data_IF_894785379392
#
_entry.id   IF_894785379392
#
_cell.length_a   1.000
_cell.length_b   1.000
_cell.length_c   1.000
_cell.angle_alpha   90.00
_cell.angle_beta   90.00
_cell.angle_gamma   90.00
#
_symmetry.space_group_name_H-M   'P 1'
#
loop_
_entity.id
_entity.type
_entity.pdbx_description
1 polymer ?
#
# COMPACT_ATOMS: atom_id res chain seq x y z
N UNK A 1 -3.22 -22.79 8.50
CA UNK A 1 -3.23 -22.54 7.38
C UNK A 1 -1.68 -22.80 7.19
N UNK A 2 -1.70 -23.58 5.82
CA UNK A 2 -0.25 -23.40 4.98
C UNK A 2 0.27 -22.70 4.00
N UNK A 3 0.95 -21.48 4.41
CA UNK A 3 1.16 -20.52 3.45
C UNK A 3 2.23 -21.30 2.31
N UNK A 4 2.70 -22.12 1.85
CA UNK A 4 3.20 -23.16 0.63
C UNK A 4 2.49 -23.17 0.10
N UNK A 5 1.84 -24.50 0.37
CA UNK A 5 0.41 -25.13 -0.08
C UNK A 5 -0.81 -23.69 -0.91
N UNK A 6 -0.67 -22.67 -0.07
CA UNK A 6 -1.54 -21.74 -0.63
C UNK A 6 -1.34 -20.67 -1.95
N UNK A 7 0.29 -20.49 -1.90
CA UNK A 7 1.20 -20.03 -3.00
C UNK A 7 1.22 -20.98 -3.89
N UNK A 8 0.92 -22.37 -4.01
CA UNK A 8 0.74 -23.38 -4.90
C UNK A 8 -0.15 -23.72 -5.50
N UNK A 9 -1.19 -23.31 -4.69
CA UNK A 9 -2.72 -23.25 -5.16
C UNK A 9 -2.75 -21.49 -6.28
N UNK A 10 -2.82 -20.96 -6.09
CA UNK A 10 -2.91 -19.42 -6.69
C UNK A 10 -1.85 -19.27 -7.74
N UNK A 11 -0.70 -20.60 -7.78
CA UNK A 11 0.02 -20.36 -9.40
C UNK A 11 -0.88 -21.43 -9.95
N UNK A 12 -1.69 -22.14 -9.91
CA UNK A 12 -1.64 -23.16 -10.23
C UNK A 12 -3.45 -22.31 -11.15
N UNK A 13 -4.17 -22.05 -10.43
CA UNK A 13 -5.47 -21.36 -10.52
C UNK A 13 -5.26 -19.97 -11.58
N UNK A 14 -3.73 -19.25 -11.52
CA UNK A 14 -3.52 -18.20 -12.48
C UNK A 14 -3.45 -18.78 -13.84
N UNK A 15 -2.14 -20.23 -13.87
CA UNK A 15 -2.26 -20.83 -15.17
C UNK A 15 -3.80 -21.58 -15.88
N UNK A 16 -4.86 -22.00 -14.90
CA UNK A 16 -5.89 -22.37 -15.36
C UNK A 16 -6.86 -21.68 -15.66
N UNK A 17 -7.01 -20.59 -14.98
CA UNK A 17 -8.33 -19.69 -15.10
C UNK A 17 -8.10 -18.41 -16.62
N UNK A 18 -8.64 -19.11 -17.54
CA UNK A 18 -8.49 -18.17 -18.51
C UNK A 18 -9.23 -16.96 -18.50
N UNK A 19 -8.71 -15.57 -18.55
CA UNK A 19 -9.39 -14.28 -18.47
C UNK A 19 -9.29 -13.55 -17.54
N UNK A 20 -8.20 -14.30 -16.36
CA UNK A 20 -7.54 -13.60 -15.62
C UNK A 20 -6.75 -12.47 -15.56
N UNK A 21 -5.44 -12.80 -16.57
CA UNK A 21 -4.88 -11.54 -17.06
C UNK A 21 -5.83 -10.17 -17.63
N UNK A 22 -6.92 -10.25 -18.15
CA UNK A 22 -7.50 -9.25 -18.29
C UNK A 22 -8.44 -8.70 -16.91
N UNK A 23 -8.85 -9.23 -16.25
CA UNK A 23 -9.12 -8.64 -15.12
C UNK A 23 -8.56 -7.85 -14.29
N UNK A 24 -6.90 -7.70 -14.16
CA UNK A 24 -5.86 -6.77 -14.11
C UNK A 24 -4.85 -6.10 -14.78
N UNK A 25 -6.03 -6.14 -16.25
CA UNK A 25 -5.30 -5.67 -17.08
C UNK A 25 -5.43 -3.57 -17.28
N UNK A 26 -6.51 -2.89 -16.50
CA UNK A 26 -6.29 -1.88 -16.44
C UNK A 26 -5.37 -1.42 -15.04
N UNK A 27 -5.16 -1.76 -13.92
CA UNK A 27 -4.74 -1.58 -12.92
C UNK A 27 -2.82 -1.91 -13.40
N UNK A 28 -2.91 -2.92 -14.16
CA UNK A 28 -1.46 -2.59 -15.10
C UNK A 28 -1.00 -2.13 -15.99
N UNK A 29 -2.11 -1.56 -16.67
CA UNK A 29 -1.82 -0.61 -17.74
C UNK A 29 -1.52 0.94 -17.10
N UNK A 30 -2.52 1.29 -16.00
CA UNK A 30 -2.23 2.52 -15.51
C UNK A 30 -0.59 2.30 -14.44
N UNK A 31 -0.26 1.41 -14.06
CA UNK A 31 1.16 0.89 -13.22
C UNK A 31 1.93 1.35 -14.48
N UNK A 32 1.71 0.52 -15.46
CA UNK A 32 2.86 0.89 -16.52
C UNK A 32 3.18 2.36 -17.23
N UNK A 33 1.27 2.84 -17.30
CA UNK A 33 1.43 4.62 -17.89
C UNK A 33 2.54 5.03 -17.04
N UNK A 34 1.96 5.11 -15.33
CA UNK A 34 2.69 5.79 -14.01
C UNK A 34 3.87 6.01 -13.98
N UNK A 35 4.57 4.65 -14.28
CA UNK A 35 6.04 5.08 -14.11
C UNK A 35 6.76 5.01 -15.74
N UNK A 36 6.37 5.33 -16.96
CA UNK A 36 6.79 5.76 -18.04
C UNK A 36 6.48 7.50 -18.09
N UNK A 37 5.70 7.98 -17.73
CA UNK A 37 5.02 9.09 -17.14
C UNK A 37 5.51 9.99 -16.49
N UNK A 38 6.56 9.32 -15.64
CA UNK A 38 6.77 9.65 -13.74
C UNK A 38 8.17 10.13 -14.25
N UNK A 39 8.40 11.68 -13.63
CA UNK A 39 9.47 12.15 -14.51
C UNK A 39 10.57 11.63 -13.83
N UNK A 40 12.14 11.76 -14.85
CA UNK A 40 13.20 11.21 -14.68
C UNK A 40 13.64 11.63 -13.24
N UNK A 41 14.00 11.04 -12.17
CA UNK A 41 14.65 11.02 -10.75
C UNK A 41 15.77 12.36 -10.96
N UNK A 42 16.34 12.74 -12.64
CA UNK A 42 17.24 13.58 -12.69
C UNK A 42 17.62 15.04 -12.25
N UNK A 43 16.00 15.38 -12.24
CA UNK A 43 15.99 16.77 -12.38
C UNK A 43 15.66 17.20 -11.20
N UNK A 44 15.25 16.64 -10.27
CA UNK A 44 15.22 16.80 -8.68
C UNK A 44 16.20 17.28 -8.11
N UNK A 45 17.37 16.58 -8.05
CA UNK A 45 18.22 17.11 -7.63
C UNK A 45 19.07 18.57 -8.21
N UNK A 46 18.75 18.87 -9.26
CA UNK A 46 19.16 20.28 -10.23
C UNK A 46 18.04 21.47 -9.80
N UNK A 47 16.59 20.26 -9.23
CA UNK A 47 15.58 21.37 -9.53
C UNK A 47 15.79 22.31 -7.90
N UNK A 48 16.07 20.98 -6.93
CA UNK A 48 15.86 21.21 -5.59
C UNK A 48 17.58 22.53 -5.58
N UNK A 49 18.31 22.39 -6.07
CA UNK A 49 19.69 23.36 -6.43
C UNK A 49 18.86 24.79 -6.87
N UNK A 50 17.95 24.92 -7.07
CA UNK A 50 17.65 26.23 -8.44
C UNK A 50 16.20 26.42 -7.84
N UNK A 51 15.79 26.25 -7.30
CA UNK A 51 14.01 26.77 -6.39
C UNK A 51 14.14 27.02 -5.75
N UNK A 52 13.32 28.58 -5.09
CA UNK A 52 12.63 28.28 -3.76
C UNK A 52 12.05 27.13 -3.01
N UNK A 53 12.49 27.11 -1.62
CA UNK A 53 11.86 25.98 -0.89
C UNK A 53 10.66 25.91 -1.02
N UNK A 54 9.71 27.13 -0.92
CA UNK A 54 8.00 27.25 -1.30
C UNK A 54 7.89 26.98 -2.18
N UNK A 55 8.17 27.24 -3.52
CA UNK A 55 8.02 26.64 -5.07
C UNK A 55 8.28 25.06 -5.19
N UNK A 56 9.19 24.55 -4.43
CA UNK A 56 9.62 22.98 -4.30
C UNK A 56 8.71 22.29 -3.20
N UNK A 57 8.31 22.86 -2.03
CA UNK A 57 7.30 22.28 -1.51
C UNK A 57 5.71 21.76 -1.84
N UNK A 58 5.35 23.19 -2.82
CA UNK A 58 4.03 22.98 -3.90
C UNK A 58 4.13 21.76 -4.63
N UNK A 59 5.47 22.07 -5.26
CA UNK A 59 5.58 20.85 -6.28
C UNK A 59 5.37 19.03 -5.93
N UNK A 60 5.91 18.63 -4.87
CA UNK A 60 5.72 17.59 -3.79
C UNK A 60 4.85 17.49 -3.59
N UNK A 61 4.03 18.23 -2.79
CA UNK A 61 2.72 18.16 -2.54
C UNK A 61 1.90 17.81 -3.10
N UNK A 62 1.66 18.53 -4.49
CA UNK A 62 1.06 18.14 -5.64
C UNK A 62 1.30 16.84 -6.35
N UNK A 63 2.80 16.00 -6.33
CA UNK A 63 2.71 15.07 -6.84
C UNK A 63 2.63 13.97 -5.74
N UNK A 64 2.92 14.18 -4.79
CA UNK A 64 2.51 12.95 -4.00
C UNK A 64 0.60 12.87 -3.98
N UNK A 65 -0.05 14.51 -3.94
CA UNK A 65 -1.20 13.66 -4.40
C UNK A 65 -2.30 13.12 -5.29
N UNK A 66 -1.28 13.24 -6.31
CA UNK A 66 -1.82 12.87 -7.47
C UNK A 66 -1.17 11.22 -7.63
N UNK A 67 -0.20 11.07 -6.86
CA UNK A 67 0.48 9.70 -6.83
C UNK A 67 -1.03 8.80 -5.77
N UNK A 68 -1.57 9.51 -4.80
CA UNK A 68 -1.87 8.82 -3.98
C UNK A 68 -3.57 8.56 -4.68
N UNK A 69 -4.24 9.62 -5.79
CA UNK A 69 -5.25 9.21 -6.70
C UNK A 69 -4.94 8.55 -7.49
N UNK A 70 -4.00 8.11 -8.00
CA UNK A 70 -3.56 7.20 -9.21
C UNK A 70 -3.91 6.24 -8.10
N UNK A 71 -2.80 6.10 -7.18
CA UNK A 71 -3.22 4.54 -6.21
C UNK A 71 -4.52 4.46 -5.85
N UNK A 72 -5.07 5.12 -6.07
CA UNK A 72 -6.44 5.02 -5.27
C UNK A 72 -7.80 4.23 -6.23
N UNK A 73 -7.38 4.99 -7.70
CA UNK A 73 -8.42 4.45 -8.39
C UNK A 73 -7.67 2.98 -8.87
N UNK A 74 -6.84 2.95 -8.71
CA UNK A 74 -5.42 1.34 -9.47
C UNK A 74 -6.56 0.66 -8.31
N UNK A 75 -6.63 1.03 -7.08
CA UNK A 75 -7.06 -0.28 -5.62
C UNK A 75 -8.26 -0.40 -6.01
N UNK A 76 -9.08 0.51 -6.49
CA UNK A 76 -10.64 0.21 -6.76
C UNK A 76 -10.77 -1.16 -8.40
N UNK A 77 -9.69 -0.94 -9.22
CA UNK A 77 -9.70 -1.77 -10.17
C UNK A 77 -9.30 -3.38 -9.43
N UNK A 78 -8.49 -3.46 -8.47
CA UNK A 78 -7.85 -4.72 -7.82
C UNK A 78 -9.16 -5.22 -6.82
N UNK A 79 -9.77 -4.07 -6.34
CA UNK A 79 -10.41 -4.61 -5.60
C UNK A 79 -11.95 -5.26 -6.38
N UNK A 80 -11.91 -4.57 -7.48
CA UNK A 80 -12.88 -5.42 -8.27
C UNK A 80 -12.93 -6.72 -9.38
N UNK A 81 -11.46 -6.97 -9.25
CA UNK A 81 -10.80 -8.22 -9.99
C UNK A 81 -11.12 -8.95 -8.77
N UNK A 82 -10.36 -8.94 -7.39
CA UNK A 82 -10.75 -9.78 -6.41
C UNK A 82 -12.37 -10.23 -6.15
N UNK A 83 -12.86 -9.74 -6.36
CA UNK A 83 -14.21 -9.72 -6.12
C UNK A 83 -15.23 -10.70 -6.96
N UNK A 84 -14.47 -10.81 -8.56
CA UNK A 84 -14.75 -11.66 -9.37
C UNK A 84 -13.57 -12.68 -9.09
N UNK A 85 -12.59 -13.05 -8.26
CA UNK A 85 -12.32 -14.14 -8.36
C UNK A 85 -12.85 -14.69 -6.79
N UNK A 86 -13.34 -13.93 -5.73
CA UNK A 86 -14.18 -14.79 -5.02
C UNK A 86 -15.10 -15.39 -5.44
N UNK A 87 -15.82 -15.10 -6.70
CA UNK A 87 -17.23 -15.39 -6.96
C UNK A 87 -16.69 -16.75 -7.95
N UNK A 88 -15.80 -16.45 -8.53
CA UNK A 88 -15.23 -17.72 -9.15
C UNK A 88 -14.71 -18.89 -8.55
N UNK A 89 -14.27 -18.54 -7.76
CA UNK A 89 -14.25 -19.58 -6.13
C UNK A 89 -14.87 -19.87 -5.23
N UNK A 90 -16.05 -19.13 -5.27
CA UNK A 90 -17.21 -19.88 -4.68
C UNK A 90 -17.89 -20.69 -5.86
N UNK A 91 -17.61 -20.78 -7.05
CA UNK A 91 -18.60 -21.25 -8.01
C UNK A 91 -20.00 -20.23 -8.50
N UNK A 92 -19.69 -19.21 -8.30
CA UNK A 92 -21.01 -18.45 -8.58
C UNK A 92 -20.88 -17.59 -10.53
N UNK A 93 -19.92 -17.71 -10.78
CA UNK A 93 -19.43 -17.80 -11.93
C UNK A 93 -18.04 -18.68 -12.52
N UNK A 94 -19.01 -18.88 -14.25
CA UNK A 94 -18.37 -20.08 -14.45
C UNK A 94 -16.86 -19.79 -15.40
N UNK A 95 -17.13 -18.21 -15.72
CA UNK A 95 -15.78 -17.73 -16.55
C UNK A 95 -15.65 -15.97 -15.87
N UNK A 96 -14.74 -15.76 -15.88
CA UNK A 96 -14.06 -14.31 -16.10
C UNK A 96 -14.23 -13.61 -17.54
N UNK A 97 -14.79 -11.89 -17.40
CA UNK A 97 -15.15 -11.57 -17.92
C UNK A 97 -14.71 -9.88 -17.81
N UNK A 98 -13.88 -9.08 -18.50
CA UNK A 98 -13.20 -8.07 -18.91
C UNK A 98 -14.30 -6.50 -17.78
N UNK A 99 -15.03 -6.83 -18.33
CA UNK A 99 -16.78 -6.16 -17.58
C UNK A 99 -16.64 -6.03 -15.74
N UNK A 100 -15.63 -7.35 -15.46
CA UNK A 100 -16.28 -7.72 -14.03
C UNK A 100 -14.70 -6.75 -13.50
N UNK A 101 -13.97 -6.14 -14.10
CA UNK A 101 -12.98 -5.44 -13.24
C UNK A 101 -13.79 -4.51 -13.32
N UNK A 102 -14.71 -4.01 -13.59
CA UNK A 102 -15.22 -2.86 -13.21
C UNK A 102 -17.03 -2.77 -11.71
N UNK A 103 -16.73 -4.24 -11.29
CA UNK A 103 -17.62 -4.29 -9.96
C UNK A 103 -17.89 -3.35 -8.94
N UNK A 104 -16.38 -3.05 -8.69
CA UNK A 104 -16.67 -2.15 -7.83
C UNK A 104 -16.96 -0.41 -8.09
N UNK A 105 -17.42 -0.44 -9.34
CA UNK A 105 -17.88 0.64 -9.96
C UNK A 105 -19.30 0.52 -9.92
N UNK A 106 -20.20 -0.19 -9.43
CA UNK A 106 -21.22 -0.40 -9.97
C UNK A 106 -22.41 0.64 -8.48
N UNK A 107 -23.59 1.38 -8.50
CA UNK A 107 -23.92 2.12 -7.36
C UNK A 107 -24.16 1.21 -6.34
N UNK A 108 -24.46 0.24 -6.20
CA UNK A 108 -24.71 -0.62 -5.03
C UNK A 108 -23.43 -0.90 -3.84
N UNK A 109 -22.21 -1.32 -4.60
CA UNK A 109 -20.67 -1.35 -4.18
C UNK A 109 -20.04 0.11 -3.99
N UNK A 110 -19.90 1.09 -4.93
CA UNK A 110 -19.43 1.95 -5.16
C UNK A 110 -19.16 2.52 -3.84
N UNK A 111 -20.40 3.12 -3.31
CA UNK A 111 -20.21 4.08 -2.03
C UNK A 111 -20.24 3.52 -1.09
N UNK A 112 -20.41 2.21 -0.15
CA UNK A 112 -19.96 1.21 0.49
C UNK A 112 -18.87 1.23 0.86
N UNK A 113 -18.12 1.23 -0.51
CA UNK A 113 -16.31 0.67 -0.41
C UNK A 113 -15.84 1.70 -0.19
N UNK A 114 -16.12 3.35 -0.99
CA UNK A 114 -15.05 4.62 -1.15
C UNK A 114 -15.33 4.27 0.22
N UNK A 115 -16.47 4.69 1.37
CA UNK A 115 -16.99 4.84 2.53
C UNK A 115 -15.79 4.23 3.68
N UNK A 116 -15.84 2.77 3.06
CA UNK A 116 -15.30 1.80 4.10
C UNK A 116 -13.91 2.13 4.10
N UNK A 117 -13.51 2.45 2.84
CA UNK A 117 -11.79 2.64 2.78
C UNK A 117 -11.53 3.75 2.96
N UNK A 118 -12.13 5.01 3.06
CA UNK A 118 -12.12 6.28 4.10
C UNK A 118 -11.85 5.95 4.97
N UNK A 119 -12.84 5.44 5.47
CA UNK A 119 -12.55 5.15 7.05
C UNK A 119 -11.40 4.34 7.69
N UNK A 120 -11.05 3.08 7.13
CA UNK A 120 -9.73 2.50 6.87
C UNK A 120 -8.39 3.38 7.20
N UNK A 121 -8.40 4.29 5.83
CA UNK A 121 -7.62 5.58 5.85
C UNK A 121 -7.11 6.11 6.89
N UNK A 122 -8.55 6.81 7.59
CA UNK A 122 -8.69 7.58 8.83
C UNK A 122 -7.60 6.56 10.09
N UNK A 123 -8.57 5.75 10.20
CA UNK A 123 -7.54 4.85 11.36
C UNK A 123 -6.92 4.78 11.06
N UNK A 124 -6.21 3.94 10.16
CA UNK A 124 -4.63 3.86 9.92
C UNK A 124 -3.77 5.73 9.83
N UNK A 125 -4.53 6.14 9.15
CA UNK A 125 -3.44 7.19 9.38
C UNK A 125 -3.18 7.50 11.30
N UNK A 126 -4.31 7.33 11.67
CA UNK A 126 -4.38 7.96 13.29
C UNK A 126 -3.28 6.94 13.72
N UNK A 127 -3.31 5.55 13.74
CA UNK A 127 -1.87 4.63 14.31
C UNK A 127 -1.14 4.80 13.84
N UNK A 128 -0.77 5.95 12.48
CA UNK A 128 0.77 5.94 11.86
C UNK A 128 1.15 7.18 12.58
N UNK A 129 0.56 8.66 13.00
CA UNK A 129 0.71 9.54 13.54
C UNK A 129 2.29 9.32 14.29
N UNK A 130 2.81 8.74 15.47
CA UNK A 130 4.03 8.54 15.37
C UNK A 130 5.26 8.90 14.73
N UNK A 131 5.01 7.72 13.06
CA UNK A 131 5.92 7.81 12.23
C UNK A 131 6.04 8.77 11.80
N UNK A 132 4.66 9.53 11.22
CA UNK A 132 4.94 10.83 10.27
C UNK A 132 5.35 11.84 11.11
N UNK A 133 5.26 12.21 12.32
CA UNK A 133 6.13 12.79 13.38
C UNK A 133 7.12 12.80 12.89
N UNK A 134 7.80 11.65 13.50
CA UNK A 134 9.31 11.16 13.74
C UNK A 134 9.84 11.20 12.32
N UNK A 135 9.13 10.66 11.01
CA UNK A 135 9.59 11.26 9.78
C UNK A 135 9.88 12.63 9.26
N UNK A 136 9.25 13.70 9.74
CA UNK A 136 9.50 14.64 9.47
C UNK A 136 10.15 15.62 10.55
N UNK A 137 10.55 15.12 11.76
CA UNK A 137 11.65 15.57 12.49
C UNK A 137 13.42 14.67 11.82
N UNK A 138 12.94 13.84 11.51
CA UNK A 138 14.55 13.37 10.92
C UNK A 138 14.76 14.11 9.71
N UNK A 139 13.87 14.18 8.89
CA UNK A 139 13.95 15.01 7.29
C UNK A 139 14.46 16.36 7.62
N UNK A 140 13.97 17.34 8.57
CA UNK A 140 14.06 18.46 8.70
C UNK A 140 15.50 18.28 9.76
N UNK A 141 15.89 17.63 10.25
CA UNK A 141 17.29 17.45 11.17
C UNK A 141 18.51 17.10 10.12
N UNK A 142 17.88 15.92 9.39
CA UNK A 142 19.23 15.80 8.36
C UNK A 142 19.73 16.67 7.69
N UNK A 143 18.25 18.08 7.08
CA UNK A 143 18.49 18.84 5.91
C UNK A 143 19.36 19.78 6.66
N UNK A 144 19.62 20.71 7.95
CA UNK A 144 19.98 20.98 8.84
C UNK A 144 21.25 20.80 9.19
N UNK A 145 21.61 19.34 8.91
CA UNK A 145 23.09 18.83 9.21
C UNK A 145 23.87 19.52 8.10
N UNK A 146 22.93 19.02 6.76
CA UNK A 146 23.63 18.55 6.00
C UNK A 146 23.75 20.03 4.89
N UNK A 147 22.77 21.23 5.46
CA UNK A 147 23.05 22.50 5.15
C UNK A 147 24.55 23.60 5.90
N UNK A 148 24.82 23.01 7.38
CA UNK A 148 25.64 23.09 8.01
C UNK A 148 27.08 22.83 7.66
N UNK A 149 27.13 21.67 7.32
CA UNK A 149 28.06 20.89 6.62
C UNK A 149 28.48 21.61 5.62
N UNK A 150 27.75 21.99 4.20
CA UNK A 150 27.83 22.71 2.92
C UNK A 150 28.21 23.86 3.39
N UNK A 151 27.83 24.40 4.26
CA UNK A 151 28.37 25.92 4.62
C UNK A 151 29.90 26.32 5.16
N UNK A 152 30.38 24.79 5.36
CA UNK A 152 32.11 24.84 6.24
C UNK A 152 32.98 25.39 4.78
N UNK A 153 33.97 26.29 5.07
CA UNK A 153 34.89 26.38 4.18
C UNK A 153 35.99 25.75 4.25
N UNK A 154 36.60 24.58 3.20
CA UNK A 154 37.37 24.14 3.36
C UNK A 154 37.07 22.52 3.84
N UNK A 155 35.66 22.71 3.91
CA UNK A 155 35.64 21.43 4.86
C UNK A 155 35.52 21.70 6.37
N UNK A 156 36.28 22.36 7.00
CA UNK A 156 36.54 22.79 8.49
C UNK A 156 35.30 23.30 9.06
N UNK A 157 35.16 22.53 10.04
CA UNK A 157 33.65 22.81 11.02
C UNK A 157 34.57 23.78 11.86
N UNK A 158 33.54 25.11 12.27
CA UNK A 158 33.76 26.02 13.30
C UNK A 158 33.10 25.07 14.82
N UNK A 159 34.01 25.16 15.82
CA UNK A 159 33.32 24.77 17.10
C UNK A 159 31.65 24.91 17.30
N UNK A 160 31.38 26.54 17.04
CA UNK A 160 30.04 26.56 16.99
C UNK A 160 29.49 25.49 16.18
N UNK A 161 29.45 25.17 14.61
CA UNK A 161 29.18 24.06 14.07
C UNK A 161 28.73 22.90 14.42
N UNK A 162 30.23 22.30 14.85
CA UNK A 162 30.23 21.60 15.53
C UNK A 162 29.10 21.14 16.39
N UNK A 163 29.08 21.98 17.74
CA UNK A 163 27.78 22.00 18.62
C UNK A 163 26.76 22.11 18.22
N UNK A 164 26.07 23.02 17.06
CA UNK A 164 24.89 22.47 16.66
C UNK A 164 24.88 21.44 15.75
N UNK A 165 25.83 20.33 15.05
CA UNK A 165 25.43 19.48 14.01
C UNK A 165 25.13 18.17 15.96
N UNK A 166 25.73 18.58 16.55
CA UNK A 166 25.48 17.39 18.25
C UNK A 166 23.87 17.53 18.41
N UNK A 167 23.58 18.76 18.21
CA UNK A 167 22.29 19.54 18.96
C UNK A 167 21.18 18.30 17.96
N UNK A 168 21.44 18.94 16.59
CA UNK A 168 21.04 17.98 15.55
C UNK A 168 20.81 16.67 15.59
N UNK A 169 21.57 16.30 15.86
CA UNK A 169 21.92 14.40 16.40
C UNK A 169 21.27 13.79 17.14
N UNK A 170 21.30 14.61 17.92
CA UNK A 170 19.81 13.48 19.13
C UNK A 170 18.66 14.03 18.83
N UNK A 171 18.31 15.20 17.93
CA UNK A 171 17.09 15.11 17.35
C UNK A 171 16.62 14.07 16.67
N UNK A 172 17.98 14.28 15.70
CA UNK A 172 17.74 13.16 15.02
C UNK A 172 17.69 11.80 15.50
N UNK A 173 18.58 11.40 16.16
CA UNK A 173 18.01 9.90 16.74
C UNK A 173 16.74 9.84 17.64
N UNK A 174 16.08 11.20 18.08
CA UNK A 174 14.62 11.07 18.54
C UNK A 174 13.97 10.65 17.58
N UNK A 175 13.66 11.47 16.38
CA UNK A 175 13.34 11.18 15.04
C UNK A 175 12.95 9.90 14.67
N UNK A 176 14.32 9.32 14.32
CA UNK A 176 14.11 7.45 14.07
C UNK A 176 13.72 6.86 15.56
N UNK A 177 13.53 6.64 16.24
CA UNK A 177 13.23 6.44 17.46
C UNK A 177 11.85 5.90 17.18
N UNK A 178 11.14 7.49 17.25
CA UNK A 178 9.79 7.75 17.06
C UNK A 178 9.52 7.05 15.40
N UNK A 179 9.91 6.97 14.34
CA UNK A 179 9.64 6.13 13.31
C UNK A 179 9.64 4.87 13.76
N UNK A 180 10.64 4.30 14.29
CA UNK A 180 10.67 3.10 14.81
C UNK A 180 9.80 2.53 15.44
N UNK A 181 9.27 3.36 16.75
CA UNK A 181 8.33 3.38 17.76
C UNK A 181 6.81 2.90 16.70
N UNK A 182 6.99 3.94 15.46
CA UNK A 182 5.56 4.31 14.99
C UNK A 182 5.24 2.55 13.82
N UNK A 183 6.35 2.56 13.86
CA UNK A 183 6.24 1.19 12.49
C UNK A 183 5.89 -0.13 13.44
N UNK A 184 6.36 -0.21 14.75
CA UNK A 184 5.97 -1.29 15.49
C UNK A 184 4.19 -1.16 15.59
N UNK A 185 4.24 -0.42 16.16
CA UNK A 185 2.35 0.43 15.88
C UNK A 185 1.78 -0.11 15.04
N UNK A 186 2.09 0.66 13.83
CA UNK A 186 1.07 0.72 13.03
C UNK A 186 1.08 -0.57 11.77
N UNK A 187 2.35 -1.09 11.72
CA UNK A 187 2.15 -2.21 11.15
C UNK A 187 1.29 -3.65 11.49
N UNK A 188 0.87 -3.69 12.83
CA UNK A 188 -0.06 -4.63 13.08
C UNK A 188 -1.38 -4.60 12.65
N UNK A 189 -1.90 -3.05 13.02
CA UNK A 189 -3.05 -2.68 12.05
C UNK A 189 -2.99 -2.61 11.48
N UNK A 190 -2.67 -2.31 10.11
CA UNK A 190 -2.28 -2.06 8.61
C UNK A 190 -3.27 -3.98 8.44
N UNK A 191 -2.41 -5.05 9.14
CA UNK A 191 -2.72 -6.11 9.35
C UNK A 191 -4.34 -6.85 9.75
N UNK A 192 -4.26 -5.96 10.61
CA UNK A 192 -6.01 -6.24 11.22
C UNK A 192 -6.86 -5.74 10.84
N UNK A 193 -6.75 -4.76 9.59
CA UNK A 193 -7.58 -4.08 8.57
C UNK A 193 -7.61 -4.42 7.16
N UNK A 194 -6.50 -5.74 6.64
CA UNK A 194 -6.55 -6.35 5.44
C UNK A 194 -7.82 -7.11 4.73
N UNK A 195 -8.55 -7.75 5.29
CA UNK A 195 -9.64 -8.00 5.05
C UNK A 195 -10.98 -7.44 5.11
N UNK A 196 -10.65 -6.09 5.54
CA UNK A 196 -11.81 -5.32 5.49
C UNK A 196 -12.75 -5.77 3.71
N UNK A 197 -12.17 -5.04 3.23
CA UNK A 197 -12.94 -5.26 1.25
C UNK A 197 -13.54 -6.26 1.73
N UNK A 198 -13.14 -7.26 1.30
CA UNK A 198 -13.51 -8.77 1.08
C UNK A 198 -14.92 -8.95 1.89
N UNK A 199 -14.85 -8.52 3.77
CA UNK A 199 -15.83 -8.68 4.60
C UNK A 199 -16.83 -7.83 3.91
N UNK A 200 -16.46 -6.56 3.41
CA UNK A 200 -17.66 -5.91 2.98
C UNK A 200 -18.33 -6.46 1.63
N UNK A 201 -17.46 -7.29 1.28
CA UNK A 201 -18.46 -7.78 -0.19
C UNK A 201 -19.59 -8.59 -0.19
N UNK A 202 -18.52 -9.31 1.02
CA UNK A 202 -20.16 -10.26 1.52
C UNK A 202 -21.07 -9.74 2.02
N UNK A 203 -20.99 -9.19 3.04
CA UNK A 203 -22.15 -8.25 3.75
C UNK A 203 -22.92 -7.33 2.66
N UNK A 204 -22.48 -6.54 1.80
CA UNK A 204 -23.40 -6.35 0.48
C UNK A 204 -24.45 -7.36 -0.17
N UNK A 205 -23.40 -9.09 -0.57
CA UNK A 205 -24.02 -9.58 -0.92
C UNK A 205 -25.05 -10.61 -0.15
N UNK A 206 -24.93 -10.78 1.11
CA UNK A 206 -25.83 -11.10 1.96
C UNK A 206 -27.18 -9.91 3.04
N UNK A 207 -26.39 -8.99 2.02
CA UNK A 207 -27.88 -7.34 2.75
C UNK A 207 -27.20 -7.20 4.45
N UNK A 208 -26.49 -8.00 4.88
CA UNK A 208 -25.70 -7.61 6.40
C UNK A 208 -25.38 -6.62 6.66
N UNK A 209 -25.02 -5.40 5.67
CA UNK A 209 -23.81 -4.18 5.95
C UNK A 209 -24.66 -2.98 6.70
N UNK A 210 -24.13 -2.94 7.76
CA UNK A 210 -24.23 -2.09 8.62
C UNK A 210 -23.22 -0.83 8.91
N UNK A 211 -22.32 -0.96 7.80
CA UNK A 211 -21.58 0.77 8.15
C UNK A 211 -20.35 0.28 8.04
N UNK A 212 -19.01 1.12 7.98
CA UNK A 212 -17.84 1.14 7.26
C UNK A 212 -16.99 0.82 8.56
N UNK A 213 -17.47 1.09 10.09
CA UNK A 213 -16.82 0.90 11.03
C UNK A 213 -17.34 -0.68 11.76
N UNK A 214 -18.37 -1.37 11.31
CA UNK A 214 -18.45 -2.58 12.19
C UNK A 214 -17.91 -3.56 10.71
N UNK A 215 -17.74 -3.53 9.68
CA UNK A 215 -16.58 -3.91 8.39
C UNK A 215 -15.09 -4.12 9.16
N UNK A 216 -14.38 -3.15 9.40
CA UNK A 216 -13.54 -2.75 10.29
C UNK A 216 -13.45 -3.67 11.45
N UNK A 217 -14.23 -3.36 12.05
CA UNK A 217 -14.34 -4.03 13.70
C UNK A 217 -14.35 -5.58 13.14
N UNK A 218 -14.97 -6.24 12.14
CA UNK A 218 -15.10 -7.46 12.17
C UNK A 218 -13.70 -8.04 10.96
N UNK A 219 -13.37 -7.32 10.35
CA UNK A 219 -11.97 -7.56 10.11
C UNK A 219 -10.84 -7.80 11.09
N UNK A 220 -10.63 -6.56 11.90
CA UNK A 220 -9.78 -6.70 13.18
C UNK A 220 -9.91 -7.69 14.11
N UNK A 221 -11.39 -8.43 14.33
CA UNK A 221 -11.83 -9.83 14.82
C UNK A 221 -11.24 -10.92 14.39
N UNK A 222 -11.30 -10.92 12.69
CA UNK A 222 -10.82 -12.16 11.87
C UNK A 222 -10.04 -12.48 12.07
N UNK A 223 -8.77 -11.26 11.65
CA UNK A 223 -7.48 -11.34 11.58
C UNK A 223 -6.63 -11.51 13.20
N UNK A 224 -7.41 -11.71 14.56
CA UNK A 224 -7.18 -12.00 15.50
C UNK A 224 -6.22 -12.84 15.60
N UNK A 225 -4.95 -13.00 15.82
CA UNK A 225 -3.99 -14.67 15.48
C UNK A 225 -3.61 -15.13 14.60
N UNK A 226 -3.96 -14.04 13.09
CA UNK A 226 -3.55 -14.65 11.89
C UNK A 226 -2.54 -13.27 11.20
N UNK A 227 -2.30 -12.63 12.12
CA UNK A 227 -1.19 -11.05 11.43
C UNK A 227 -0.24 -11.77 11.13
N UNK A 228 0.67 -12.48 11.54
CA UNK A 228 1.51 -13.04 11.55
C UNK A 228 1.29 -13.47 10.34
N UNK A 229 0.72 -14.85 9.96
CA UNK A 229 0.59 -15.20 8.73
C UNK A 229 0.56 -14.68 7.48
N UNK A 230 -0.24 -13.39 7.77
CA UNK A 230 -0.90 -12.14 6.98
C UNK A 230 0.43 -11.63 6.28
N UNK A 231 1.48 -10.77 7.66
CA UNK A 231 2.76 -10.64 7.42
C UNK A 231 3.58 -11.39 6.28
N UNK A 232 4.16 -12.82 6.97
CA UNK A 232 4.94 -13.36 6.38
C UNK A 232 3.77 -14.04 4.60
N UNK A 233 2.93 -14.17 4.73
CA UNK A 233 2.35 -13.81 2.95
C UNK A 233 3.13 -12.74 2.51
N UNK A 234 2.82 -11.64 2.79
CA UNK A 234 3.37 -10.51 2.40
C UNK A 234 4.81 -10.21 2.05
N UNK A 235 5.69 -11.00 3.07
CA UNK A 235 7.19 -10.88 2.81
C UNK A 235 7.55 -11.89 1.62
N UNK A 236 6.77 -13.08 1.91
CA UNK A 236 7.38 -14.38 0.76
C UNK A 236 7.27 -13.36 -0.57
N UNK A 237 6.61 -12.27 -1.24
CA UNK A 237 6.39 -11.71 -2.04
C UNK A 237 7.30 -10.55 -2.48
N UNK A 238 8.39 -10.13 -1.60
CA UNK A 238 9.32 -9.17 -1.64
C UNK A 238 10.16 -9.69 -2.77
N UNK A 239 10.69 -10.63 -2.94
CA UNK A 239 11.69 -11.13 -4.01
C UNK A 239 10.43 -10.40 -5.88
N UNK A 240 9.76 -10.59 -5.47
CA UNK A 240 8.40 -10.62 -6.85
C UNK A 240 8.45 -9.19 -6.89
N UNK A 241 8.07 -8.30 -6.01
CA UNK A 241 7.94 -6.88 -5.90
C UNK A 241 9.66 -6.32 -6.31
N UNK A 242 10.53 -7.14 -5.45
CA UNK A 242 12.07 -6.27 -6.47
C UNK A 242 12.20 -6.88 -7.83
N UNK A 243 12.35 -7.33 -8.50
CA UNK A 243 11.71 -7.80 -10.01
C UNK A 243 11.28 -7.37 -10.52
N UNK A 244 9.23 -6.31 -9.82
CA UNK A 244 8.98 -5.38 -10.60
C UNK A 244 9.85 -4.53 -10.57
N UNK A 245 10.30 -4.22 -9.47
CA UNK A 245 11.41 -2.58 -9.52
C UNK A 245 12.27 -2.95 -10.60
N UNK A 246 12.64 -4.22 -11.02
CA UNK A 246 14.09 -4.10 -11.48
C UNK A 246 13.42 -4.24 -13.40
N UNK A 247 12.31 -5.01 -13.33
CA UNK A 247 11.91 -4.36 -14.60
C UNK A 247 10.54 -3.28 -15.38
N UNK A 248 10.70 -2.10 -14.30
CA UNK A 248 9.70 -1.16 -14.58
C UNK A 248 8.49 -1.46 -14.42
N UNK A 249 8.17 -2.59 -13.62
CA UNK A 249 6.53 -2.65 -13.66
C UNK A 249 6.16 -3.61 -14.64
N UNK A 250 7.18 -4.14 -15.44
CA UNK A 250 6.99 -5.26 -16.57
C UNK A 250 6.00 -6.25 -15.92
N UNK A 251 6.81 -7.10 -15.00
CA UNK A 251 7.25 -8.47 -14.20
C UNK A 251 5.43 -8.31 -13.41
N UNK A 252 4.64 -7.34 -13.36
CA UNK A 252 3.26 -7.04 -12.90
C UNK A 252 2.10 -7.81 -13.26
N UNK A 253 2.30 -7.65 -14.90
CA UNK A 253 1.68 -8.50 -15.38
C UNK A 253 1.54 -10.01 -14.49
N UNK A 254 2.41 -10.82 -14.16
CA UNK A 254 2.65 -12.09 -13.59
C UNK A 254 2.42 -11.92 -11.79
N UNK A 255 2.99 -10.83 -12.13
CA UNK A 255 2.76 -10.72 -10.06
C UNK A 255 1.24 -9.88 -9.54
N UNK A 256 1.22 -8.83 -9.89
CA UNK A 256 -0.26 -8.33 -9.74
C UNK A 256 -1.17 -9.18 -9.65
N UNK A 257 -1.44 -9.87 -10.18
CA UNK A 257 -2.86 -11.22 -10.30
C UNK A 257 -2.00 -12.56 -8.99
N UNK A 258 -1.17 -12.59 -9.24
CA UNK A 258 -0.71 -13.63 -7.94
C UNK A 258 -0.75 -12.94 -7.05
N UNK A 259 -0.15 -12.21 -6.53
CA UNK A 259 -0.14 -12.08 -5.04
C UNK A 259 -1.79 -11.54 -4.61
N UNK A 260 -3.20 -10.86 -5.44
CA UNK A 260 -4.38 -10.81 -5.19
C UNK A 260 -4.86 -11.77 -5.35
N UNK A 261 -4.65 -12.76 -6.02
CA UNK A 261 -5.31 -14.29 -5.99
C UNK A 261 -5.14 -14.88 -4.68
N UNK A 262 -3.67 -14.87 -4.51
CA UNK A 262 -3.13 -15.70 -2.85
C UNK A 262 -3.71 -14.94 -2.00
N UNK A 263 -3.96 -13.43 -2.02
CA UNK A 263 -4.93 -12.69 -0.80
C UNK A 263 -6.08 -13.42 -0.52
N UNK A 264 -7.02 -13.57 -1.82
CA UNK A 264 -8.08 -14.05 -1.72
C UNK A 264 -8.21 -15.14 -1.27
N UNK A 265 -7.31 -16.31 -1.77
CA UNK A 265 -7.35 -17.34 -1.19
C UNK A 265 -7.14 -17.52 0.04
N UNK A 266 -6.09 -16.44 0.73
CA UNK A 266 -6.12 -16.31 2.22
C UNK A 266 -7.35 -16.44 3.00
N UNK A 267 -8.16 -15.24 2.23
CA UNK A 267 -9.57 -14.88 3.03
C UNK A 267 -10.42 -16.14 2.89
N UNK A 268 -10.43 -16.52 1.83
CA UNK A 268 -11.70 -17.80 1.89
C UNK A 268 -11.69 -18.71 2.82
N UNK A 269 -9.67 -19.02 2.76
CA UNK A 269 -9.04 -20.26 3.90
C UNK A 269 -9.35 -19.52 5.51
N UNK A 270 -9.50 -18.37 5.74
CA UNK A 270 -9.19 -17.47 7.00
C UNK A 270 -11.15 -17.59 7.30
N UNK A 271 -11.81 -17.46 6.44
CA UNK A 271 -13.32 -16.88 6.65
C UNK A 271 -13.71 -18.99 6.95
N UNK A 272 -13.10 -19.75 6.25
CA UNK A 272 -13.13 -21.43 6.50
C UNK A 272 -13.09 -21.76 8.01
N UNK A 273 -11.95 -21.42 8.58
CA UNK A 273 -11.08 -21.35 10.15
C UNK A 273 -12.43 -20.62 10.98
N UNK A 274 -13.00 -19.78 10.39
CA UNK A 274 -13.50 -19.32 11.94
C UNK A 274 -15.14 -19.06 11.68
N UNK A 275 -15.37 -20.21 10.73
CA UNK A 275 -17.02 -20.52 10.89
C UNK A 275 -17.06 -21.88 11.83
#
# INVERSE_FOLDING_TARGET
MNLRQLRAEARLLQRKIPGLLLLFFIPIMILLLSNFLGDSQEDLMEYFASVDLKQAFYLEVSRGLFSQVINFVISLFIISASYALIDLFRRQTEQLKFSDSLRAFSNQIFTPLVLTLFCKRLILFCWSILLWVGSVISIFTSYRILYIYNQAPNNQLSDQAIQQISNYSLSLFLGLLLVTLGLIISLPQRYAYSQAEFILYDQLKEGTYQGPLQVLRQSRLMMKGYKDKRFMLDVSFIGWQILMFLTLGLAGIYVIPYIHTSSVLFYEQLKALKK
#
